data_IF_171436129776
#
_entry.id   IF_171436129776
#
_cell.length_a   1.000
_cell.length_b   1.000
_cell.length_c   1.000
_cell.angle_alpha   90.00
_cell.angle_beta   90.00
_cell.angle_gamma   90.00
#
_symmetry.space_group_name_H-M   'P 1'
#
loop_
_entity.id
_entity.type
_entity.pdbx_description
1 polymer ?
#
# COMPACT_ATOMS: atom_id res chain seq x y z
N UNK A 1 9.74 -13.41 4.86
CA UNK A 1 10.09 -12.15 5.25
C UNK A 1 11.37 -12.30 5.88
N UNK A 2 12.26 -10.74 5.72
CA UNK A 2 13.58 -10.85 6.05
C UNK A 2 12.88 -10.21 7.81
N UNK A 3 14.03 -10.41 9.01
CA UNK A 3 13.74 -9.84 10.18
C UNK A 3 14.11 -8.24 10.05
N UNK A 4 15.20 -7.88 9.52
CA UNK A 4 15.91 -6.43 8.82
C UNK A 4 14.51 -5.70 8.26
N UNK A 5 13.69 -6.13 7.47
CA UNK A 5 12.63 -5.44 7.15
C UNK A 5 13.17 -5.29 5.35
N UNK A 6 14.18 -5.80 4.78
CA UNK A 6 14.43 -5.73 3.73
C UNK A 6 13.47 -6.94 2.65
N UNK A 7 13.77 -6.29 0.78
CA UNK A 7 12.98 -6.74 -0.10
C UNK A 7 13.65 -8.32 -0.18
N UNK A 8 13.30 -9.22 -0.14
CA UNK A 8 13.39 -10.72 -0.13
C UNK A 8 12.81 -11.55 -1.44
N UNK A 9 13.61 -12.57 -1.75
CA UNK A 9 12.47 -14.10 -2.17
C UNK A 9 11.99 -13.21 -3.67
N UNK A 10 12.98 -12.85 -4.72
CA UNK A 10 12.15 -12.37 -6.01
C UNK A 10 12.01 -13.74 -6.74
N UNK A 11 10.64 -14.07 -6.53
CA UNK A 11 10.42 -15.41 -7.12
C UNK A 11 9.18 -14.67 -8.28
N UNK A 12 7.50 -14.66 -8.37
CA UNK A 12 6.41 -14.36 -9.42
C UNK A 12 6.38 -12.74 -8.56
N UNK A 13 7.56 -11.95 -8.43
CA UNK A 13 7.10 -10.30 -8.53
C UNK A 13 6.41 -9.79 -9.52
N UNK A 14 5.88 -8.74 -9.74
CA UNK A 14 5.39 -7.40 -10.98
C UNK A 14 5.18 -5.98 -9.74
N UNK A 15 5.86 -5.44 -11.03
CA UNK A 15 5.60 -4.12 -10.93
C UNK A 15 4.33 -4.12 -11.81
N UNK A 16 3.67 -3.33 -11.63
CA UNK A 16 1.93 -3.11 -11.54
C UNK A 16 2.22 -1.81 -12.80
N UNK A 17 2.06 -2.45 -14.41
CA UNK A 17 2.11 -1.71 -15.48
C UNK A 17 0.24 -0.93 -15.30
N UNK A 18 -0.31 -1.81 -15.79
CA UNK A 18 -2.17 -1.33 -15.38
C UNK A 18 -2.45 -1.26 -13.78
N UNK A 19 -2.73 0.09 -13.48
CA UNK A 19 -2.92 -0.07 -12.10
C UNK A 19 -5.02 -0.58 -11.72
N UNK A 20 -4.46 -1.78 -10.70
CA UNK A 20 -5.62 -2.17 -10.16
C UNK A 20 -5.07 -2.82 -8.94
N UNK A 21 -6.39 -2.15 -8.13
CA UNK A 21 -6.23 -2.89 -6.50
C UNK A 21 -6.06 -4.33 -6.14
N UNK A 22 -6.74 -5.19 -6.92
CA UNK A 22 -6.17 -6.69 -7.00
C UNK A 22 -5.73 -7.08 -7.72
N UNK A 23 -4.57 -6.13 -8.38
CA UNK A 23 -3.40 -6.95 -9.07
C UNK A 23 -2.80 -7.86 -8.40
N UNK A 24 -2.78 -8.92 -9.15
CA UNK A 24 -1.68 -10.13 -8.42
C UNK A 24 -0.91 -10.92 -9.62
N UNK A 25 0.07 -11.14 -8.94
CA UNK A 25 1.53 -11.22 -9.48
C UNK A 25 1.74 -12.50 -9.71
N UNK A 26 1.66 -13.77 -8.83
CA UNK A 26 1.32 -14.28 -8.94
C UNK A 26 0.32 -15.54 -9.55
N UNK A 27 0.60 -16.04 -10.37
CA UNK A 27 -0.53 -17.14 -11.14
C UNK A 27 -0.75 -18.26 -9.95
N UNK A 28 0.07 -18.54 -9.02
CA UNK A 28 -0.31 -19.61 -8.25
C UNK A 28 -1.17 -19.36 -6.99
N UNK A 29 -1.77 -17.99 -6.78
CA UNK A 29 -2.57 -17.23 -6.02
C UNK A 29 -3.69 -16.80 -6.53
N UNK A 30 -4.46 -17.66 -6.65
CA UNK A 30 -6.03 -17.57 -7.36
C UNK A 30 -6.87 -16.77 -6.70
N UNK A 31 -6.65 -16.57 -5.42
CA UNK A 31 -7.49 -16.13 -4.12
C UNK A 31 -7.01 -14.54 -3.58
N UNK A 32 -6.01 -13.93 -4.44
CA UNK A 32 -5.28 -12.72 -4.07
C UNK A 32 -5.21 -12.69 -3.08
N UNK A 33 -4.23 -13.73 -2.12
CA UNK A 33 -4.07 -13.38 -0.75
C UNK A 33 -2.75 -12.66 -0.82
N UNK A 34 -1.98 -12.14 -2.00
CA UNK A 34 -0.85 -11.48 -2.08
C UNK A 34 -1.26 -10.38 -3.17
N UNK A 35 -2.35 -10.19 -3.57
CA UNK A 35 -2.22 -9.00 -4.66
C UNK A 35 -1.80 -7.78 -3.61
N UNK A 36 -2.07 -6.52 -4.73
CA UNK A 36 -1.27 -5.42 -4.68
C UNK A 36 -2.03 -5.07 -3.17
N UNK A 37 -2.81 -4.37 -3.29
CA UNK A 37 -4.39 -4.32 -2.02
C UNK A 37 -3.60 -4.93 -0.44
N UNK A 38 -3.87 -6.11 -0.84
CA UNK A 38 -3.30 -7.15 0.49
C UNK A 38 -2.16 -6.94 1.00
N UNK A 39 -0.78 -6.86 0.49
CA UNK A 39 0.40 -6.56 0.85
C UNK A 39 0.59 -5.89 2.57
N UNK A 40 -0.23 -4.66 3.11
CA UNK A 40 -0.29 -4.43 4.27
C UNK A 40 -0.65 -5.43 5.17
N UNK A 41 -2.01 -5.89 5.07
CA UNK A 41 -2.75 -6.87 5.84
C UNK A 41 -2.18 -7.61 6.19
N UNK A 42 -1.55 -8.44 5.07
CA UNK A 42 -0.65 -9.70 4.73
C UNK A 42 0.84 -9.25 5.93
N UNK A 43 1.43 -8.40 5.73
CA UNK A 43 2.32 -8.13 6.65
C UNK A 43 2.41 -8.25 7.77
N UNK A 44 1.06 -7.55 8.45
CA UNK A 44 0.30 -7.34 9.70
C UNK A 44 0.39 -8.63 10.27
N UNK A 45 -0.10 -9.34 9.63
CA UNK A 45 -0.43 -10.59 9.56
C UNK A 45 0.47 -11.66 10.29
N UNK A 46 2.09 -11.32 9.16
CA UNK A 46 2.76 -12.10 9.49
C UNK A 46 3.59 -11.86 10.37
N UNK A 47 3.53 -10.50 10.53
CA UNK A 47 4.37 -9.83 12.10
C UNK A 47 3.57 -10.60 13.27
N UNK A 48 2.31 -10.36 13.38
CA UNK A 48 1.69 -11.35 14.93
C UNK A 48 1.73 -12.88 14.54
N UNK A 49 2.55 -13.51 13.08
CA UNK A 49 2.81 -15.28 13.26
C UNK A 49 4.52 -15.19 14.32
N UNK A 50 4.87 -13.77 13.73
CA UNK A 50 6.20 -13.36 14.36
C UNK A 50 6.39 -13.36 15.99
N UNK A 51 5.08 -13.03 16.41
CA UNK A 51 4.84 -12.56 18.06
C UNK A 51 4.72 -13.41 18.62
N UNK A 52 3.95 -14.50 17.65
CA UNK A 52 3.41 -15.88 18.73
C UNK A 52 4.61 -17.18 18.79
N UNK A 53 5.74 -16.67 17.57
CA UNK A 53 7.07 -17.79 17.86
C UNK A 53 7.93 -16.62 19.17
N UNK A 54 8.11 -15.56 18.89
CA UNK A 54 8.74 -15.04 19.96
C UNK A 54 7.81 -15.52 21.67
N UNK A 55 6.53 -15.22 21.96
CA UNK A 55 6.25 -15.50 23.11
C UNK A 55 6.64 -16.97 23.81
N UNK A 56 6.38 -18.40 22.68
CA UNK A 56 6.64 -18.90 22.71
C UNK A 56 8.43 -19.36 23.34
N UNK A 57 9.03 -19.03 22.31
CA UNK A 57 10.38 -18.90 22.80
C UNK A 57 10.86 -18.36 24.41
N UNK A 58 10.20 -17.20 24.93
CA UNK A 58 10.39 -16.30 25.91
C UNK A 58 9.67 -17.44 27.28
N UNK A 59 8.42 -17.86 26.77
CA UNK A 59 7.76 -19.16 27.82
C UNK A 59 8.80 -20.24 28.36
N UNK A 60 9.45 -20.97 27.04
CA UNK A 60 10.32 -22.02 27.13
C UNK A 60 11.46 -21.80 28.01
N UNK A 61 12.06 -20.39 27.48
CA UNK A 61 13.46 -20.34 28.14
C UNK A 61 12.84 -19.67 29.86
N UNK A 62 11.72 -19.70 30.03
CA UNK A 62 11.76 -19.45 31.79
C UNK A 62 11.09 -20.79 32.24
N UNK A 63 10.53 -21.97 31.55
CA UNK A 63 10.39 -22.86 31.75
C UNK A 63 11.97 -23.82 32.48
N UNK A 64 12.96 -23.21 31.77
CA UNK A 64 13.93 -23.93 32.23
C UNK A 64 14.82 -23.20 33.31
N UNK A 65 14.27 -22.15 33.78
CA UNK A 65 14.86 -21.33 34.98
C UNK A 65 13.90 -21.79 36.26
N UNK A 66 12.70 -22.03 36.54
CA UNK A 66 11.54 -21.96 37.55
C UNK A 66 10.88 -23.41 37.66
N UNK A 67 11.31 -24.07 39.27
CA UNK A 67 10.41 -25.10 39.29
C UNK A 67 9.27 -25.35 39.33
N UNK A 68 8.23 -26.22 38.43
CA UNK A 68 6.85 -25.76 38.29
C UNK A 68 5.99 -25.36 39.22
N UNK A 69 5.44 -23.91 38.54
CA UNK A 69 4.39 -23.53 38.99
C UNK A 69 3.07 -22.90 38.00
N UNK A 70 2.24 -23.66 37.78
CA UNK A 70 1.84 -23.74 36.35
C UNK A 70 0.65 -22.64 36.70
N UNK A 71 0.44 -22.06 37.92
CA UNK A 71 -0.30 -20.69 37.16
C UNK A 71 0.16 -19.46 36.97
N UNK A 72 1.60 -19.64 37.51
CA UNK A 72 2.13 -18.33 37.08
C UNK A 72 2.81 -18.27 35.66
N UNK A 73 3.02 -19.35 34.87
CA UNK A 73 3.07 -19.57 33.41
C UNK A 73 1.83 -18.64 32.75
N UNK A 74 0.54 -19.24 32.96
CA UNK A 74 -0.91 -19.08 32.09
C UNK A 74 -0.51 -17.25 32.34
N UNK A 75 -0.25 -17.07 33.32
CA UNK A 75 -0.16 -14.99 33.89
C UNK A 75 0.74 -14.65 33.05
N UNK A 76 2.11 -14.96 32.87
CA UNK A 76 2.87 -14.94 32.07
C UNK A 76 2.80 -15.02 30.70
N UNK A 77 2.60 -16.24 30.09
CA UNK A 77 1.81 -15.55 28.60
C UNK A 77 0.92 -14.71 28.29
N UNK A 78 -0.48 -14.74 28.92
CA UNK A 78 -1.57 -13.80 28.91
C UNK A 78 -0.93 -12.21 28.69
N UNK A 79 0.24 -11.81 29.75
CA UNK A 79 0.98 -10.42 29.21
C UNK A 79 1.91 -10.57 28.54
N UNK A 80 2.55 -11.01 27.99
CA UNK A 80 3.27 -11.53 26.97
C UNK A 80 2.48 -10.73 25.08
N UNK A 81 1.46 -12.08 25.17
CA UNK A 81 0.23 -11.73 24.54
C UNK A 81 0.06 -10.30 23.92
N UNK A 82 -0.85 -9.80 25.64
CA UNK A 82 -0.95 -8.84 25.84
C UNK A 82 -0.03 -7.54 24.79
N UNK A 83 1.25 -7.28 25.06
CA UNK A 83 2.28 -6.33 25.18
C UNK A 83 2.22 -6.41 23.70
N UNK A 84 2.23 -7.91 23.39
CA UNK A 84 2.55 -7.95 21.41
C UNK A 84 1.61 -7.28 20.73
N UNK A 85 0.41 -8.40 21.21
CA UNK A 85 -0.92 -7.53 20.64
C UNK A 85 -0.70 -6.20 21.04
N UNK A 86 -0.84 -5.30 21.73
CA UNK A 86 -1.18 -3.84 21.67
C UNK A 86 -0.24 -3.28 20.72
N UNK A 87 1.60 -3.57 20.34
CA UNK A 87 2.57 -3.17 19.94
C UNK A 87 2.14 -2.86 18.85
N UNK A 88 1.86 -4.10 18.00
CA UNK A 88 0.99 -4.49 16.84
C UNK A 88 0.18 -3.50 15.86
N UNK A 89 -1.16 -3.44 17.24
CA UNK A 89 -2.01 -2.99 17.04
C UNK A 89 -1.74 -1.35 16.82
N UNK A 90 -0.79 -0.84 17.86
CA UNK A 90 -1.12 0.57 17.59
C UNK A 90 0.56 1.00 16.93
N UNK A 91 1.49 0.23 16.11
CA UNK A 91 2.74 0.59 15.47
C UNK A 91 1.98 0.43 14.08
N UNK A 92 2.48 -0.64 13.84
CA UNK A 92 2.18 -1.47 12.14
C UNK A 92 1.56 0.01 11.36
N UNK A 93 -0.16 -0.54 11.19
CA UNK A 93 -0.67 0.01 10.45
C UNK A 93 -0.61 1.66 10.41
N UNK A 94 -0.31 2.52 11.78
CA UNK A 94 -0.35 3.88 11.56
C UNK A 94 0.85 4.22 11.04
N UNK A 95 2.00 3.35 11.36
CA UNK A 95 2.86 3.66 10.66
C UNK A 95 3.09 3.52 9.38
N UNK A 96 2.54 2.20 8.40
CA UNK A 96 2.36 2.14 7.40
C UNK A 96 1.48 3.47 6.60
N UNK A 97 0.54 4.29 7.21
CA UNK A 97 -0.45 4.85 6.67
C UNK A 97 0.42 6.06 6.62
N UNK A 98 1.05 6.55 7.56
CA UNK A 98 1.81 7.58 7.69
C UNK A 98 3.18 7.65 6.59
N UNK A 99 3.68 6.90 6.41
CA UNK A 99 4.87 6.59 5.61
C UNK A 99 4.67 6.71 4.07
N UNK A 100 3.22 5.84 3.92
CA UNK A 100 2.82 5.65 3.02
C UNK A 100 2.07 7.30 1.88
N UNK A 101 1.71 7.62 2.84
CA UNK A 101 0.98 9.21 2.59
C UNK A 101 2.26 10.12 2.70
N UNK A 102 3.00 9.89 3.57
CA UNK A 102 4.51 10.74 2.52
C UNK A 102 5.02 10.51 1.63
N UNK A 103 5.11 9.35 1.19
CA UNK A 103 6.13 9.25 -0.18
C UNK A 103 4.70 9.39 -1.16
N UNK A 104 3.32 9.59 -1.32
CA UNK A 104 2.68 9.48 -2.17
C UNK A 104 2.74 11.03 -2.30
N UNK A 105 2.87 12.20 -1.24
CA UNK A 105 3.17 13.10 -1.29
C UNK A 105 4.04 13.81 -2.22
N UNK A 106 5.34 12.98 -1.97
CA UNK A 106 6.21 13.03 -2.82
C UNK A 106 6.31 12.92 -4.46
N UNK A 107 5.69 11.92 -4.64
CA UNK A 107 5.25 11.58 -6.15
C UNK A 107 4.11 12.72 -6.55
N UNK A 108 3.41 13.30 -5.52
CA UNK A 108 2.13 14.27 -6.46
C UNK A 108 2.47 15.81 -6.20
N UNK A 109 4.20 15.82 -5.73
CA UNK A 109 4.83 17.01 -5.61
C UNK A 109 3.85 18.38 -4.40
N UNK A 110 3.18 17.60 -2.74
CA UNK A 110 2.65 18.20 -2.38
C UNK A 110 3.52 18.62 -1.15
N UNK A 111 4.19 19.90 -0.67
CA UNK A 111 5.04 20.42 -0.44
C UNK A 111 4.42 21.12 0.84
N UNK A 112 3.18 21.11 1.29
CA UNK A 112 2.12 21.17 2.68
C UNK A 112 1.09 20.24 3.04
N UNK A 113 1.81 19.36 3.46
CA UNK A 113 1.54 18.36 4.45
C UNK A 113 -0.87 18.89 4.86
N UNK A 114 -1.45 18.01 4.68
CA UNK A 114 -3.06 18.35 4.95
C UNK A 114 -3.70 16.37 5.04
N UNK A 115 -2.89 16.04 6.14
CA UNK A 115 -3.54 14.65 6.13
C UNK A 115 -4.90 14.23 5.70
N UNK A 116 -5.96 14.84 6.15
CA UNK A 116 -7.04 14.62 5.32
C UNK A 116 -7.50 14.98 3.97
N UNK A 117 -7.27 15.81 3.64
CA UNK A 117 -7.09 16.39 1.85
C UNK A 117 -6.15 15.68 0.68
N UNK A 118 -4.75 15.01 1.61
CA UNK A 118 -4.03 14.31 0.60
C UNK A 118 -4.58 13.11 0.91
N UNK A 119 -5.23 12.17 1.92
CA UNK A 119 -5.45 10.98 1.31
C UNK A 119 -6.84 10.82 0.72
N UNK A 120 -8.01 12.32 1.16
CA UNK A 120 -8.97 11.88 -0.32
C UNK A 120 -7.86 12.05 -1.60
N UNK A 121 -7.26 12.91 -2.14
CA UNK A 121 -6.79 13.32 -3.12
C UNK A 121 -5.88 12.17 -3.70
N UNK A 122 -5.27 11.14 -2.93
CA UNK A 122 -4.73 10.35 -3.24
C UNK A 122 -5.74 9.05 -3.64
N UNK A 123 -7.01 8.99 -2.92
CA UNK A 123 -7.71 7.70 -3.04
C UNK A 123 -8.51 8.32 -4.50
N UNK A 124 -9.01 9.23 -4.82
CA UNK A 124 -9.19 9.70 -5.74
C UNK A 124 -8.27 9.72 -6.82
N UNK A 125 -7.51 10.07 -6.75
CA UNK A 125 -6.30 9.66 -8.37
C UNK A 125 -6.39 7.84 -8.15
N UNK A 126 -6.41 7.33 -7.36
CA UNK A 126 -6.29 5.58 -7.77
C UNK A 126 -7.47 5.30 -7.96
N UNK A 127 -8.46 5.75 -7.61
CA UNK A 127 -9.94 5.28 -8.04
C UNK A 127 -10.08 5.61 -9.77
N UNK A 128 -9.65 7.09 -10.11
CA UNK A 128 -9.73 7.24 -11.50
C UNK A 128 -8.78 6.23 -12.32
N UNK A 129 -7.62 5.67 -11.51
CA UNK A 129 -6.65 4.98 -12.69
C UNK A 129 -7.33 3.54 -12.68
N UNK A 130 -8.16 2.87 -11.29
CA UNK A 130 -8.76 1.80 -11.72
C UNK A 130 -9.74 1.63 -12.34
N UNK A 131 -10.33 3.17 -12.96
CA UNK A 131 -11.81 3.28 -13.19
C UNK A 131 -11.17 2.87 -14.85
N UNK A 132 -10.23 3.66 -14.92
CA UNK A 132 -9.76 4.15 -16.67
C UNK A 132 -8.37 3.04 -17.12
N UNK A 133 -8.12 2.21 -15.66
CA UNK A 133 -7.37 1.11 -16.20
C UNK A 133 -5.55 2.16 -16.68
N UNK A 134 -5.72 3.04 -16.29
CA UNK A 134 -4.71 4.28 -16.53
C UNK A 134 -3.10 3.58 -16.15
N UNK A 135 -2.01 3.53 -16.63
CA UNK A 135 -0.85 3.16 -16.49
C UNK A 135 -0.32 3.48 -15.39
N UNK A 136 -0.14 2.83 -14.03
CA UNK A 136 0.79 3.40 -12.78
C UNK A 136 1.52 4.76 -12.82
N UNK A 137 3.06 3.83 -13.55
CA UNK A 137 4.17 4.51 -13.62
C UNK A 137 3.93 5.69 -14.49
N UNK A 138 3.41 5.60 -15.59
CA UNK A 138 3.21 6.75 -16.73
C UNK A 138 2.30 7.75 -15.82
N UNK A 139 1.46 7.46 -15.06
CA UNK A 139 0.49 8.61 -14.67
C UNK A 139 1.39 9.43 -13.78
N UNK A 140 2.15 9.06 -12.83
CA UNK A 140 3.58 9.89 -12.05
C UNK A 140 4.27 10.52 -12.83
N UNK A 141 4.66 10.48 -14.20
CA UNK A 141 5.92 11.14 -14.92
C UNK A 141 4.92 12.10 -16.22
N UNK A 142 3.73 11.32 -16.40
CA UNK A 142 3.15 12.51 -17.36
C UNK A 142 2.45 13.82 -16.35
N UNK A 143 2.22 13.67 -15.24
CA UNK A 143 2.41 14.78 -13.91
C UNK A 143 3.52 15.55 -13.69
N UNK A 144 4.53 14.59 -13.54
CA UNK A 144 5.79 15.48 -13.65
C UNK A 144 5.89 16.05 -14.71
N UNK A 145 6.08 15.80 -15.95
CA UNK A 145 6.10 16.05 -17.20
C UNK A 145 5.69 17.66 -17.68
N UNK A 146 4.11 17.54 -17.28
CA UNK A 146 3.23 18.73 -17.19
C UNK A 146 3.42 19.87 -15.86
N UNK A 147 4.01 19.54 -15.14
CA UNK A 147 4.57 20.55 -14.25
C UNK A 147 5.69 21.25 -14.49
N UNK A 148 6.64 20.59 -15.09
CA UNK A 148 7.84 20.69 -15.64
C UNK A 148 7.30 21.34 -16.95
N UNK A 149 7.33 21.31 -17.94
CA UNK A 149 6.55 22.20 -19.20
C UNK A 149 6.05 23.85 -18.46
N UNK A 150 5.11 23.99 -17.47
CA UNK A 150 4.13 24.99 -16.63
C UNK A 150 5.34 25.47 -16.32
N UNK A 151 6.33 25.41 -15.42
CA UNK A 151 7.42 25.84 -14.75
C UNK A 151 8.52 26.63 -16.34
N UNK A 152 8.59 25.73 -17.18
CA UNK A 152 9.55 26.13 -17.94
C UNK A 152 8.77 27.14 -18.67
N UNK A 153 7.85 27.10 -19.43
CA UNK A 153 6.44 28.28 -20.38
C UNK A 153 6.51 29.40 -19.19
N UNK A 154 6.59 29.84 -18.11
CA UNK A 154 6.00 30.63 -17.45
C UNK A 154 4.59 30.77 -17.57
N UNK A 155 4.05 29.81 -17.87
CA UNK A 155 2.35 30.06 -18.24
C UNK A 155 1.52 29.07 -17.26
N UNK A 156 0.95 29.80 -16.34
CA UNK A 156 0.37 29.56 -15.45
C UNK A 156 -1.02 28.50 -15.81
N UNK A 157 -1.67 28.82 -16.74
CA UNK A 157 -2.94 29.11 -17.89
C UNK A 157 -2.71 27.70 -17.83
N UNK A 158 -1.76 27.00 -18.13
CA UNK A 158 -1.76 25.43 -18.45
C UNK A 158 -2.15 24.39 -16.94
N UNK A 159 -1.91 24.88 -15.77
CA UNK A 159 -2.78 24.04 -14.69
C UNK A 159 -3.82 24.59 -14.51
N UNK A 160 -4.83 25.77 -15.12
CA UNK A 160 -6.66 25.91 -14.89
C UNK A 160 -6.85 24.72 -15.15
N UNK A 161 -7.60 23.83 -14.10
CA UNK A 161 -8.50 23.20 -14.36
C UNK A 161 -9.24 22.75 -15.17
N UNK A 162 -9.97 24.11 -15.36
CA UNK A 162 -11.11 24.35 -16.53
C UNK A 162 -10.44 24.21 -18.05
N UNK A 163 -9.42 24.55 -18.23
CA UNK A 163 -8.86 24.48 -19.42
C UNK A 163 -8.20 23.06 -19.58
N UNK A 164 -7.82 22.44 -19.01
CA UNK A 164 -6.91 21.19 -18.65
C UNK A 164 -8.29 20.20 -19.26
N UNK A 165 -9.16 20.14 -18.16
CA UNK A 165 -10.53 19.40 -18.22
C UNK A 165 -11.47 19.79 -19.93
N UNK A 166 -11.01 21.04 -20.44
CA UNK A 166 -11.73 21.17 -21.51
C UNK A 166 -10.99 20.74 -22.93
N UNK A 167 -9.55 20.21 -23.20
CA UNK A 167 -8.77 19.18 -23.63
C UNK A 167 -8.58 17.86 -23.63
N UNK A 168 -9.19 17.21 -22.06
CA UNK A 168 -9.22 16.01 -22.16
C UNK A 168 -10.27 15.33 -22.69
N UNK A 169 -10.30 14.48 -23.25
CA UNK A 169 -11.38 13.43 -23.10
C UNK A 169 -12.43 13.10 -22.32
N UNK A 170 -13.48 12.54 -22.30
CA UNK A 170 -14.29 12.41 -21.12
C UNK A 170 -13.76 10.93 -20.43
N UNK A 171 -14.49 10.96 -19.09
CA UNK A 171 -14.00 9.73 -17.89
C UNK A 171 -15.25 8.48 -19.02
N UNK A 172 -16.38 8.38 -19.75
CA UNK A 172 -16.64 7.86 -20.37
C UNK A 172 -16.02 7.16 -21.61
N UNK A 173 -15.01 7.76 -22.17
CA UNK A 173 -14.60 8.12 -23.38
C UNK A 173 -13.38 7.27 -22.85
N UNK A 174 -11.89 7.27 -22.03
CA UNK A 174 -11.43 6.98 -21.31
C UNK A 174 -11.78 5.72 -21.07
N UNK A 175 -12.94 5.26 -20.37
CA UNK A 175 -13.48 4.20 -19.75
C UNK A 175 -13.46 3.33 -21.37
N UNK A 176 -14.43 3.39 -22.52
CA UNK A 176 -14.76 3.19 -23.42
C UNK A 176 -13.43 2.44 -24.15
N UNK A 177 -12.28 3.28 -23.67
CA UNK A 177 -10.98 2.90 -24.81
C UNK A 177 -10.64 1.94 -23.99
N UNK A 178 -10.36 1.45 -22.85
CA UNK A 178 -10.02 0.54 -21.84
C UNK A 178 -10.81 -0.45 -22.15
N UNK A 179 -11.90 -0.71 -22.01
CA UNK A 179 -12.60 -1.75 -21.95
C UNK A 179 -13.24 -1.87 -23.71
N UNK A 180 -12.70 -2.07 -24.66
CA UNK A 180 -13.23 -2.08 -25.68
C UNK A 180 -14.73 -3.02 -25.78
N UNK A 181 -15.76 -2.88 -26.23
CA UNK A 181 -17.35 -3.65 -26.34
C UNK A 181 -16.51 -4.50 -27.39
N UNK A 182 -16.43 -6.28 -26.59
CA UNK A 182 -16.83 -7.22 -27.45
C UNK A 182 -16.36 -6.62 -28.69
N UNK A 183 -14.69 -7.42 -29.08
CA UNK A 183 -14.30 -7.68 -30.18
C UNK A 183 -14.68 -9.14 -30.52
N UNK A 184 -15.64 -9.22 -31.03
CA UNK A 184 -16.27 -10.56 -31.54
C UNK A 184 -15.29 -10.76 -32.61
N UNK A 185 -14.15 -11.89 -32.05
CA UNK A 185 -13.27 -12.51 -32.85
C UNK A 185 -13.90 -14.11 -33.22
#
# INVERSE_FOLDING_TARGET
MSIIGLTIDYGPFGFIDQFTWDHISNTSDPNGRYSYAQQPSVCAWNLARLAECLIQALTDQQKCSSDKTTNKECIFVDNLTKKFTNVLDTTYMSCFKSVYLERMRKKLGLFYAKDEIDTELTQNLFNTMEMTGADFTNTFLALEDTLSQVVYQNNADLLKPDLIVKECCSLSQLQETFEPINMEL
#
